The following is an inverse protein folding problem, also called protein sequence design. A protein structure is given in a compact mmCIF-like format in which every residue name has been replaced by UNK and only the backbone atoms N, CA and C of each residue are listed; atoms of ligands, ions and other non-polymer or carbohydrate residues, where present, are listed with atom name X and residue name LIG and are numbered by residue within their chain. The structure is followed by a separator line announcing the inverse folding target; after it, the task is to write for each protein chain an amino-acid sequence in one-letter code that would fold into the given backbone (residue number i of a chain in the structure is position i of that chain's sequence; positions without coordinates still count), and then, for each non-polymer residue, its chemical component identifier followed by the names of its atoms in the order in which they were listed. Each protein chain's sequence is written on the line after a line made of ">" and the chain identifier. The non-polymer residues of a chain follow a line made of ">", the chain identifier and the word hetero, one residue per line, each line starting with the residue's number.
data_IF_715553472074
#
_entry.id   IF_715553472074
#
_cell.length_a   1.000
_cell.length_b   1.000
_cell.length_c   1.000
_cell.angle_alpha   90.00
_cell.angle_beta   90.00
_cell.angle_gamma   90.00
#
_symmetry.space_group_name_H-M   'P 1'
#
loop_
_entity.id
_entity.type
_entity.pdbx_description
1 polymer ?
#
# COMPACT_ATOMS: atom_id res chain seq x y z
N UNK A 1 -62.67 10.40 61.36
CA UNK A 1 -62.71 11.82 61.60
C UNK A 1 -62.01 12.46 60.91
N UNK A 2 -62.26 13.02 60.10
CA UNK A 2 -62.23 14.60 59.23
C UNK A 2 -61.26 14.89 58.07
N UNK A 3 -61.48 15.05 57.26
CA UNK A 3 -61.29 15.48 56.47
C UNK A 3 -60.28 16.67 56.68
N UNK A 4 -59.48 16.89 55.69
CA UNK A 4 -59.22 18.56 55.48
C UNK A 4 -58.15 18.33 53.95
N UNK A 5 -58.82 19.08 53.16
CA UNK A 5 -58.24 19.66 51.59
C UNK A 5 -57.29 20.93 51.76
N UNK A 6 -56.51 20.91 50.92
CA UNK A 6 -55.43 22.10 50.18
C UNK A 6 -54.79 21.45 49.68
N UNK A 7 -55.27 22.48 47.90
CA UNK A 7 -54.98 23.40 47.38
C UNK A 7 -53.78 23.93 46.80
N UNK A 8 -53.09 23.55 45.30
CA UNK A 8 -52.72 24.14 44.67
C UNK A 8 -51.86 24.81 45.02
N UNK A 9 -50.54 24.56 44.25
CA UNK A 9 -49.58 25.40 43.23
C UNK A 9 -49.12 25.10 41.86
N UNK A 10 -49.26 25.65 40.95
CA UNK A 10 -48.86 25.50 39.70
C UNK A 10 -47.37 26.34 39.37
N UNK A 11 -46.70 25.64 39.48
CA UNK A 11 -45.26 26.19 38.67
C UNK A 11 -44.89 26.09 37.55
N UNK A 12 -44.72 26.87 36.23
CA UNK A 12 -44.79 26.74 34.96
C UNK A 12 -43.29 26.75 34.94
N UNK A 13 -42.52 25.07 34.69
CA UNK A 13 -41.71 25.04 33.93
C UNK A 13 -41.48 25.35 32.54
N UNK A 14 -40.74 26.21 31.97
CA UNK A 14 -40.27 26.56 30.53
C UNK A 14 -39.36 25.46 30.38
N UNK A 15 -39.54 24.75 29.49
CA UNK A 15 -38.54 24.26 28.46
C UNK A 15 -38.33 24.47 27.58
N UNK A 16 -36.91 24.77 27.46
CA UNK A 16 -35.86 25.29 26.54
C UNK A 16 -35.76 23.86 25.40
N UNK A 17 -36.37 23.69 24.53
CA UNK A 17 -36.17 22.89 23.51
C UNK A 17 -34.79 22.80 23.13
N UNK A 18 -33.90 22.66 23.06
CA UNK A 18 -32.19 22.41 22.19
C UNK A 18 -32.52 21.86 20.63
N UNK A 19 -32.76 22.18 20.18
CA UNK A 19 -33.26 22.17 18.56
C UNK A 19 -31.87 21.05 18.46
N UNK A 20 -31.74 19.74 18.80
CA UNK A 20 -30.80 18.99 17.75
C UNK A 20 -31.16 18.66 16.64
N UNK A 21 -30.62 19.12 15.45
CA UNK A 21 -31.02 18.60 14.08
C UNK A 21 -30.18 17.21 14.03
N UNK A 22 -30.98 16.29 14.42
CA UNK A 22 -30.63 15.00 14.41
C UNK A 22 -31.08 14.49 12.58
N UNK A 23 -30.19 14.29 12.02
CA UNK A 23 -30.57 13.36 10.40
C UNK A 23 -31.68 12.45 10.75
N UNK A 24 -32.72 12.57 11.14
CA UNK A 24 -33.89 11.45 10.82
C UNK A 24 -33.84 11.49 9.52
N UNK A 25 -33.23 10.46 9.22
CA UNK A 25 -33.01 9.61 7.38
C UNK A 25 -34.42 8.43 7.57
N UNK A 26 -35.05 8.57 6.97
CA UNK A 26 -36.11 7.57 6.31
C UNK A 26 -35.74 5.93 6.50
N UNK A 27 -35.79 5.22 7.49
CA UNK A 27 -35.90 3.36 7.14
C UNK A 27 -36.19 3.23 6.34
N UNK A 28 -34.64 3.47 5.52
CA UNK A 28 -34.85 2.49 4.44
C UNK A 28 -33.81 0.89 5.00
N UNK A 29 -33.97 -0.06 4.61
CA UNK A 29 -33.33 -1.22 5.28
C UNK A 29 -31.99 -1.28 5.94
N UNK A 30 -31.47 -1.61 6.80
CA UNK A 30 -30.24 -1.11 7.23
C UNK A 30 -29.09 -1.26 6.66
N UNK A 31 -28.51 -0.56 5.77
CA UNK A 31 -27.40 -0.48 4.88
C UNK A 31 -26.12 -0.96 5.92
N UNK A 32 -25.60 -2.33 5.96
CA UNK A 32 -24.50 -2.15 6.03
C UNK A 32 -23.69 -1.15 5.91
N UNK A 33 -22.34 -0.50 6.53
CA UNK A 33 -21.41 0.40 6.80
C UNK A 33 -21.78 1.34 6.96
N UNK A 34 -20.36 1.94 6.72
CA UNK A 34 -20.74 3.66 7.22
C UNK A 34 -21.18 4.61 6.10
N UNK A 35 -21.17 5.84 6.61
CA UNK A 35 -22.06 7.06 5.82
C UNK A 35 -21.03 8.02 5.92
N UNK A 36 -20.82 9.01 5.14
CA UNK A 36 -20.26 10.22 4.88
C UNK A 36 -21.31 11.48 5.30
N UNK A 37 -21.11 12.06 6.72
CA UNK A 37 -22.04 13.59 7.12
C UNK A 37 -21.65 14.01 6.25
N UNK A 38 -20.99 15.43 6.83
CA UNK A 38 -20.43 16.68 6.23
C UNK A 38 -19.01 16.30 5.43
N UNK A 39 -17.96 15.44 6.14
CA UNK A 39 -16.69 15.20 5.78
C UNK A 39 -16.90 13.58 5.50
N UNK A 40 -15.73 13.58 4.39
CA UNK A 40 -15.36 12.42 3.86
C UNK A 40 -14.75 11.82 4.76
N UNK A 41 -14.36 11.26 6.09
CA UNK A 41 -13.25 10.40 6.78
C UNK A 41 -13.09 9.06 5.92
N UNK A 42 -11.41 9.05 5.50
CA UNK A 42 -10.21 8.71 5.27
C UNK A 42 -9.92 7.82 6.39
N UNK A 43 -9.64 6.67 6.58
CA UNK A 43 -9.18 5.95 7.39
C UNK A 43 -7.55 5.39 7.22
N UNK A 44 -6.27 5.90 7.55
CA UNK A 44 -5.04 5.22 7.16
C UNK A 44 -4.47 4.37 8.49
N UNK A 45 -4.68 3.10 7.81
CA UNK A 45 -3.93 2.30 8.68
C UNK A 45 -2.45 2.28 8.17
N UNK A 46 -1.39 2.23 8.79
CA UNK A 46 0.26 2.46 8.72
C UNK A 46 0.60 2.15 9.33
N UNK A 47 2.17 1.57 8.89
CA UNK A 47 3.32 1.00 9.64
C UNK A 47 4.35 2.52 9.61
N UNK A 48 3.59 3.51 10.71
CA UNK A 48 4.24 4.51 10.80
C UNK A 48 5.40 4.77 11.69
N UNK A 49 6.29 3.47 12.14
CA UNK A 49 7.18 2.76 13.08
C UNK A 49 7.47 1.37 12.86
N UNK A 50 8.27 1.19 13.44
CA UNK A 50 8.42 -0.60 13.20
C UNK A 50 9.54 -0.75 11.95
N UNK A 51 9.24 -2.14 11.68
CA UNK A 51 10.53 -2.12 10.83
C UNK A 51 9.87 -1.86 9.10
N UNK A 52 8.91 -1.56 9.24
CA UNK A 52 8.56 -1.14 7.73
C UNK A 52 7.92 0.77 7.98
N UNK A 53 8.60 1.02 8.56
CA UNK A 53 7.96 2.63 8.72
C UNK A 53 8.49 3.08 7.91
N UNK A 54 9.22 2.89 6.83
CA UNK A 54 9.86 3.63 5.59
C UNK A 54 9.07 3.71 5.18
N UNK A 55 7.95 2.65 4.02
CA UNK A 55 7.30 2.72 3.52
C UNK A 55 5.70 3.10 4.04
N UNK A 56 5.32 3.04 5.77
CA UNK A 56 4.57 3.79 5.88
C UNK A 56 4.25 5.21 5.87
N UNK A 57 5.72 5.91 5.75
CA UNK A 57 6.03 7.44 6.49
C UNK A 57 6.16 7.82 4.75
N UNK A 58 5.70 6.99 3.45
CA UNK A 58 5.91 7.24 2.01
C UNK A 58 4.60 7.44 2.14
N UNK A 59 3.94 6.28 2.02
CA UNK A 59 2.74 6.22 2.00
C UNK A 59 1.92 7.75 2.64
N UNK A 60 2.27 7.64 4.00
CA UNK A 60 1.68 8.64 4.25
C UNK A 60 1.63 10.48 3.79
N UNK A 61 2.70 9.99 3.33
CA UNK A 61 3.44 11.52 2.61
C UNK A 61 2.28 11.81 1.21
N UNK A 62 2.09 10.59 0.63
CA UNK A 62 1.21 10.82 -0.87
C UNK A 62 -0.04 10.75 -0.48
N UNK A 63 -0.58 10.29 0.53
CA UNK A 63 -2.41 10.47 0.86
C UNK A 63 -2.31 11.69 1.38
N UNK A 64 -1.24 12.62 2.28
CA UNK A 64 -1.73 13.80 2.37
C UNK A 64 -1.47 15.15 1.40
N UNK A 65 -0.86 14.66 0.87
CA UNK A 65 -0.66 15.62 -0.73
C UNK A 65 -1.64 15.49 -1.46
N UNK A 66 -2.24 14.11 -1.68
CA UNK A 66 -3.56 13.82 -2.61
C UNK A 66 -4.59 15.04 -1.53
N UNK A 67 -4.78 14.66 -0.42
CA UNK A 67 -5.93 14.86 0.44
C UNK A 67 -5.98 16.61 0.37
N UNK A 68 -4.26 17.30 0.70
CA UNK A 68 -4.84 18.81 0.46
C UNK A 68 -4.95 19.48 -0.97
N UNK A 69 -4.71 18.85 -2.18
CA UNK A 69 -4.93 19.13 -3.10
C UNK A 69 -6.46 18.54 -3.71
N UNK A 70 -7.14 17.69 -3.24
CA UNK A 70 -8.22 17.73 -3.66
C UNK A 70 -8.83 18.98 -2.70
N UNK A 71 -8.81 19.22 -1.26
CA UNK A 71 -9.53 19.45 -0.30
C UNK A 71 -9.04 21.38 -0.94
N UNK A 72 -7.70 21.59 -1.22
CA UNK A 72 -7.72 23.00 -2.36
C UNK A 72 -8.83 23.54 -2.89
N UNK A 73 -9.05 22.25 -3.97
CA UNK A 73 -9.80 22.28 -5.35
C UNK A 73 -11.44 22.16 -5.05
N UNK A 74 -11.49 22.51 -3.19
CA UNK A 74 -13.22 22.32 -2.87
C UNK A 74 -13.68 21.31 -2.45
N UNK A 75 -12.73 20.05 -2.87
CA UNK A 75 -13.15 18.48 -1.90
C UNK A 75 -13.66 18.09 -2.78
N UNK A 76 -14.01 16.87 -2.75
CA UNK A 76 -15.01 15.67 -3.59
C UNK A 76 -16.65 16.16 -3.98
N UNK A 77 -17.03 15.86 -5.63
CA UNK A 77 -18.52 16.41 -5.66
C UNK A 77 -19.15 14.63 -5.15
N UNK A 78 -19.78 14.99 -3.97
CA UNK A 78 -21.05 14.23 -4.21
C UNK A 78 -22.41 14.44 -4.27
N UNK A 79 -22.74 13.77 -5.63
CA UNK A 79 -24.13 13.87 -6.00
C UNK A 79 -24.52 15.76 -6.08
N UNK A 80 -23.35 16.44 -6.22
CA UNK A 80 -23.29 17.98 -6.59
C UNK A 80 -22.92 18.83 -5.53
N UNK A 81 -23.32 18.30 -4.47
CA UNK A 81 -22.49 18.77 -2.88
C UNK A 81 -21.17 18.59 -2.75
N UNK A 82 -19.78 19.26 -2.49
CA UNK A 82 -18.69 19.06 -2.28
C UNK A 82 -18.47 19.13 -1.17
N UNK A 83 -17.62 17.86 -0.71
CA UNK A 83 -17.36 17.95 0.41
C UNK A 83 -15.97 16.79 0.68
N UNK A 84 -14.93 17.95 1.69
CA UNK A 84 -14.00 17.84 2.00
C UNK A 84 -13.72 16.25 2.61
N UNK A 85 -12.24 15.65 2.35
CA UNK A 85 -11.86 14.79 2.89
C UNK A 85 -10.83 15.06 4.33
N UNK A 86 -11.10 14.09 5.24
CA UNK A 86 -10.30 14.20 6.47
C UNK A 86 -9.76 12.57 6.42
N UNK A 87 -8.10 12.60 6.44
CA UNK A 87 -7.54 11.42 6.79
C UNK A 87 -7.47 11.16 8.41
N UNK A 88 -7.85 10.03 8.97
CA UNK A 88 -7.36 9.87 9.95
C UNK A 88 -6.29 8.74 10.17
N UNK A 89 -4.96 8.66 10.67
CA UNK A 89 -4.32 8.13 10.38
C UNK A 89 -3.64 7.33 11.83
N UNK A 90 -3.67 6.39 11.66
CA UNK A 90 -3.37 4.81 13.03
C UNK A 90 -2.10 4.69 12.88
N UNK A 91 -1.10 4.41 13.84
CA UNK A 91 0.28 3.65 13.51
C UNK A 91 -0.53 2.42 13.81
N UNK A 92 -0.28 1.36 13.16
CA UNK A 92 -0.38 -0.29 13.05
C UNK A 92 1.13 -0.91 14.08
N UNK A 93 2.36 0.35 14.08
CA UNK A 93 3.87 -0.37 14.41
C UNK A 93 4.31 -1.47 13.70
N UNK A 94 3.97 -2.02 12.63
CA UNK A 94 4.38 -2.88 11.93
C UNK A 94 3.80 -4.35 12.32
N UNK A 95 3.08 -4.05 12.75
CA UNK A 95 2.55 -5.51 13.98
C UNK A 95 1.01 -5.78 13.16
N UNK A 96 0.94 -7.23 12.67
CA UNK A 96 -0.45 -7.88 12.49
C UNK A 96 -1.30 -7.50 13.06
N UNK A 97 -1.02 -7.61 14.87
CA UNK A 97 -2.39 -7.84 15.49
C UNK A 97 -2.40 -6.19 15.71
N UNK A 98 -1.83 -5.20 16.08
CA UNK A 98 -1.80 -4.06 16.35
C UNK A 98 -2.91 -3.44 14.61
N UNK A 99 -2.73 -4.04 13.56
CA UNK A 99 -3.12 -3.63 12.54
C UNK A 99 -4.69 -3.85 12.31
N UNK A 100 -4.84 -5.31 12.74
CA UNK A 100 -6.13 -5.75 12.75
C UNK A 100 -7.29 -4.68 14.29
N UNK A 101 -6.70 -4.47 15.35
CA UNK A 101 -7.19 -3.28 16.19
C UNK A 101 -6.99 -2.08 15.51
N UNK A 102 -6.27 -1.41 14.65
CA UNK A 102 -6.02 -0.08 14.17
C UNK A 102 -7.88 -0.22 12.98
N UNK A 103 -7.49 -1.09 12.43
CA UNK A 103 -8.92 -1.57 11.49
C UNK A 103 -9.94 -1.48 11.84
N UNK A 104 -10.20 -2.04 13.14
CA UNK A 104 -11.46 -1.94 14.21
C UNK A 104 -11.92 -0.81 14.47
N UNK A 105 -11.03 -0.16 14.63
CA UNK A 105 -11.46 1.27 15.99
C UNK A 105 -11.42 2.17 14.59
N UNK A 106 -10.71 2.41 13.43
CA UNK A 106 -10.63 3.20 12.14
C UNK A 106 -12.70 3.03 11.40
N UNK A 107 -13.04 2.05 11.38
CA UNK A 107 -14.12 1.31 10.99
C UNK A 107 -15.21 1.73 11.83
N UNK A 108 -15.17 0.83 13.31
CA UNK A 108 -16.11 1.07 14.24
C UNK A 108 -16.41 2.60 15.24
N UNK A 109 -15.27 3.03 15.36
CA UNK A 109 -15.11 4.16 16.48
C UNK A 109 -15.62 5.61 15.39
N UNK A 110 -13.76 5.92 14.74
CA UNK A 110 -14.09 6.68 14.00
C UNK A 110 -14.90 6.63 13.05
N UNK A 111 -15.78 5.63 12.62
CA UNK A 111 -16.52 5.77 11.64
C UNK A 111 -15.74 6.33 9.78
N UNK A 112 -14.97 5.90 9.65
CA UNK A 112 -14.33 6.13 8.40
C UNK A 112 -15.23 5.11 7.20
N UNK A 113 -15.21 5.83 5.98
CA UNK A 113 -15.89 5.35 5.01
C UNK A 113 -15.49 4.51 3.95
N UNK A 114 -14.04 4.35 4.09
CA UNK A 114 -12.76 3.86 3.32
C UNK A 114 -11.85 3.49 4.21
N UNK A 115 -10.77 2.85 3.89
CA UNK A 115 -9.66 2.96 4.48
C UNK A 115 -8.39 2.81 3.56
N UNK A 116 -7.24 3.67 4.08
CA UNK A 116 -5.91 2.69 2.94
C UNK A 116 -4.62 2.27 3.27
N UNK A 117 -3.83 1.14 3.68
CA UNK A 117 -3.29 0.76 4.09
C UNK A 117 -4.12 -0.73 5.08
N UNK A 118 -2.81 -1.53 5.25
CA UNK A 118 -1.82 -1.68 5.43
C UNK A 118 -0.85 -1.60 3.97
N UNK A 119 0.74 -1.11 4.24
CA UNK A 119 1.47 -0.96 3.10
C UNK A 119 2.27 -2.60 3.17
N UNK A 120 2.52 -3.10 4.14
CA UNK A 120 2.68 -4.77 3.85
C UNK A 120 2.04 -6.06 3.59
N UNK A 121 2.06 -6.93 3.43
CA UNK A 121 1.46 -7.81 2.80
C UNK A 121 0.63 -8.42 4.39
N UNK A 122 1.30 -8.61 5.45
CA UNK A 122 0.85 -9.74 6.53
C UNK A 122 -0.11 -8.67 7.28
N UNK A 123 0.24 -7.56 7.25
CA UNK A 123 -0.26 -6.12 8.38
C UNK A 123 -1.71 -6.16 7.20
N UNK A 124 -1.72 -5.92 6.16
CA UNK A 124 -2.83 -5.72 5.44
C UNK A 124 -3.81 -6.90 5.35
N UNK A 125 -3.25 -8.51 5.46
CA UNK A 125 -4.07 -9.40 5.57
C UNK A 125 -5.05 -9.42 7.03
N UNK A 126 -3.98 -9.23 7.86
CA UNK A 126 -4.67 -8.76 9.60
C UNK A 126 -5.87 -8.05 9.67
N UNK A 127 -5.96 -7.07 8.40
CA UNK A 127 -7.20 -6.54 8.24
C UNK A 127 -8.51 -6.73 7.66
N UNK A 128 -8.23 -7.75 6.58
CA UNK A 128 -9.27 -8.35 5.71
C UNK A 128 -10.48 -8.55 6.85
N UNK A 129 -10.61 -9.25 7.38
CA UNK A 129 -11.78 -9.54 8.21
C UNK A 129 -12.60 -8.67 9.11
N UNK A 130 -12.30 -7.83 9.27
CA UNK A 130 -12.52 -6.36 9.85
C UNK A 130 -13.39 -5.66 7.87
N UNK A 131 -12.51 -5.44 7.71
CA UNK A 131 -13.07 -4.93 6.57
C UNK A 131 -14.65 -5.38 5.80
N UNK A 132 -14.57 -7.22 5.43
CA UNK A 132 -15.32 -7.81 5.45
C UNK A 132 -16.91 -7.42 6.20
N UNK A 133 -16.76 -7.46 7.41
CA UNK A 133 -17.29 -7.45 8.50
C UNK A 133 -18.65 -6.07 8.48
N UNK A 134 -17.37 -4.83 8.07
CA UNK A 134 -18.09 -3.32 8.45
C UNK A 134 -18.31 -2.99 7.28
N UNK A 135 -18.80 -3.88 6.23
CA UNK A 135 -18.15 -3.59 5.02
C UNK A 135 -17.97 -2.11 4.13
N UNK A 136 -16.82 -1.62 5.08
CA UNK A 136 -15.69 -0.72 4.75
C UNK A 136 -14.83 -1.13 3.53
N UNK A 137 -14.54 -0.29 2.86
CA UNK A 137 -13.60 -0.88 1.57
C UNK A 137 -12.10 -0.62 2.01
N UNK A 138 -11.35 -1.34 1.86
CA UNK A 138 -10.04 -1.50 2.19
C UNK A 138 -9.16 -1.85 0.88
N UNK A 139 -8.35 -0.15 1.08
CA UNK A 139 -7.82 -0.19 -0.20
C UNK A 139 -6.24 -0.23 0.18
N UNK A 140 -5.18 -1.29 -0.09
CA UNK A 140 -3.57 -1.43 0.17
C UNK A 140 -2.83 -0.87 -1.27
N UNK A 141 -2.46 0.30 -0.95
CA UNK A 141 -1.29 1.08 -1.66
C UNK A 141 -0.18 0.33 -2.81
N UNK A 142 0.34 -0.76 -1.57
CA UNK A 142 1.22 -1.58 -1.84
C UNK A 142 1.44 -2.64 -1.28
N UNK A 143 0.27 -3.88 -0.74
CA UNK A 143 0.51 -4.94 -0.36
C UNK A 143 0.12 -6.04 -2.41
N UNK A 144 1.81 -6.83 -2.53
CA UNK A 144 1.59 -7.63 -3.75
C UNK A 144 1.17 -9.47 -3.53
N UNK A 145 1.16 -9.63 -2.43
CA UNK A 145 0.92 -11.28 -2.33
C UNK A 145 -0.46 -11.78 -3.47
N UNK A 146 -0.14 -13.12 -4.26
CA UNK A 146 -1.13 -12.71 -5.21
C UNK A 146 -2.41 -13.29 -4.98
N UNK A 147 -2.31 -13.41 -3.45
CA UNK A 147 -4.27 -13.79 -2.99
C UNK A 147 -4.59 -13.28 -2.17
N UNK A 148 -4.09 -11.79 -2.07
CA UNK A 148 -4.47 -10.83 -1.18
C UNK A 148 -5.68 -10.36 -1.03
N UNK A 149 -6.59 -10.43 -2.00
CA UNK A 149 -7.83 -9.98 -2.80
C UNK A 149 -8.61 -11.16 -2.85
N UNK A 150 -8.14 -12.17 -2.64
CA UNK A 150 -9.02 -13.98 -2.86
C UNK A 150 -8.99 -14.43 -1.34
N UNK A 151 -9.94 -15.45 -0.93
CA UNK A 151 -9.98 -16.26 0.24
C UNK A 151 -9.26 -17.58 -0.15
N UNK A 152 -9.25 -19.03 0.23
CA UNK A 152 -8.55 -19.70 0.55
C UNK A 152 -9.55 -20.91 -0.62
N UNK A 153 -10.28 -19.95 -1.08
CA UNK A 153 -10.89 -20.81 -2.28
C UNK A 153 -11.34 -20.27 -3.58
N UNK A 154 -10.68 -19.14 -3.56
CA UNK A 154 -10.34 -18.65 -4.52
C UNK A 154 -11.39 -17.06 -5.13
N UNK A 155 -12.15 -17.10 -4.11
CA UNK A 155 -13.36 -16.01 -4.12
C UNK A 155 -12.83 -15.13 -3.47
N UNK A 156 -13.45 -13.79 -4.51
CA UNK A 156 -12.88 -12.41 -4.19
C UNK A 156 -13.58 -11.68 -2.80
N UNK A 157 -12.52 -11.38 -1.44
CA UNK A 157 -12.59 -10.52 -0.79
C UNK A 157 -13.99 -9.10 -1.26
N UNK A 158 -15.05 -9.02 -0.92
CA UNK A 158 -15.88 -8.27 -2.13
C UNK A 158 -15.30 -6.35 -1.02
N UNK A 159 -14.93 -6.57 -0.09
CA UNK A 159 -14.18 -5.09 0.39
C UNK A 159 -12.67 -5.20 0.45
N UNK A 160 -12.07 -5.63 -0.55
CA UNK A 160 -10.79 -5.41 -0.14
C UNK A 160 -9.39 -5.36 -1.70
N UNK A 161 -9.39 -4.46 -1.87
CA UNK A 161 -8.65 -4.00 -3.33
C UNK A 161 -7.38 -3.61 -2.60
N UNK A 162 -6.29 -3.79 -3.96
CA UNK A 162 -4.79 -3.53 -4.36
C UNK A 162 -4.76 -2.55 -5.47
N UNK A 163 -3.77 -1.43 -5.43
CA UNK A 163 -3.93 -0.18 -6.05
C UNK A 163 -2.20 -0.50 -6.82
N UNK A 164 -1.94 -1.76 -6.68
CA UNK A 164 -0.70 -2.19 -6.84
C UNK A 164 -0.55 -3.28 -7.71
N UNK A 165 0.52 -3.94 -8.30
CA UNK A 165 0.71 -5.11 -9.17
C UNK A 165 0.69 -6.30 -8.81
N UNK A 166 0.55 -7.21 -8.99
CA UNK A 166 0.70 -8.74 -7.69
C UNK A 166 2.13 -9.17 -7.94
N UNK A 167 2.85 -9.90 -6.70
CA UNK A 167 3.84 -10.22 -6.45
C UNK A 167 4.18 -11.43 -8.00
N UNK A 168 3.48 -12.26 -8.15
CA UNK A 168 3.81 -13.11 -9.03
C UNK A 168 4.13 -12.76 -10.48
N UNK A 169 3.68 -11.47 -10.93
CA UNK A 169 3.67 -10.49 -11.94
C UNK A 169 5.12 -9.85 -11.87
N UNK A 170 5.94 -9.23 -10.58
CA UNK A 170 6.82 -8.93 -10.19
C UNK A 170 8.21 -9.90 -10.49
N UNK A 171 8.03 -11.17 -9.72
CA UNK A 171 8.12 -12.17 -9.70
C UNK A 171 9.03 -13.21 -11.13
N UNK A 172 7.97 -13.15 -11.63
CA UNK A 172 8.59 -13.09 -13.45
C UNK A 172 8.72 -11.96 -14.16
N UNK A 173 8.51 -10.64 -13.69
CA UNK A 173 8.88 -9.63 -14.40
C UNK A 173 10.52 -10.00 -14.35
N UNK A 174 10.95 -9.63 -13.02
CA UNK A 174 12.23 -9.81 -12.36
C UNK A 174 13.09 -11.26 -13.18
N UNK A 175 12.37 -12.56 -13.56
CA UNK A 175 13.40 -13.31 -13.68
C UNK A 175 13.09 -13.16 -15.81
N UNK A 176 12.46 -12.50 -16.15
CA UNK A 176 12.63 -12.36 -17.60
C UNK A 176 13.73 -11.34 -17.87
N UNK A 177 13.86 -9.78 -17.20
CA UNK A 177 15.03 -9.20 -16.72
C UNK A 177 15.81 -9.93 -16.60
N UNK A 178 16.33 -10.69 -15.52
CA UNK A 178 17.61 -11.36 -15.42
C UNK A 178 18.42 -12.13 -16.57
N UNK A 179 17.27 -13.06 -17.15
CA UNK A 179 17.96 -13.72 -18.19
C UNK A 179 18.35 -12.81 -19.27
N UNK A 180 17.18 -11.97 -19.82
CA UNK A 180 17.02 -10.95 -21.24
C UNK A 180 17.69 -10.13 -21.31
N UNK A 181 18.08 -9.40 -19.48
CA UNK A 181 18.72 -7.78 -20.04
C UNK A 181 20.26 -8.01 -19.35
N UNK A 182 19.98 -8.71 -17.87
CA UNK A 182 21.53 -8.94 -17.08
C UNK A 182 22.57 -10.30 -17.81
N UNK A 183 21.46 -11.33 -18.67
CA UNK A 183 21.91 -12.50 -19.70
C UNK A 183 22.61 -13.38 -18.58
N UNK A 184 21.97 -13.63 -17.33
CA UNK A 184 22.01 -14.38 -16.52
C UNK A 184 21.46 -15.57 -16.60
N UNK A 185 22.21 -16.62 -16.75
CA UNK A 185 22.46 -17.77 -17.05
C UNK A 185 22.18 -18.95 -15.41
N UNK A 186 22.61 -18.41 -14.68
CA UNK A 186 22.57 -18.98 -13.06
C UNK A 186 21.93 -18.55 -12.03
N UNK A 187 20.93 -18.14 -11.19
CA UNK A 187 20.49 -17.64 -10.06
C UNK A 187 20.63 -18.20 -8.84
N UNK A 188 20.77 -17.39 -7.84
CA UNK A 188 20.67 -17.76 -6.56
C UNK A 188 19.46 -16.98 -5.69
N UNK A 189 18.48 -17.62 -4.73
CA UNK A 189 17.35 -17.21 -4.18
C UNK A 189 18.09 -17.07 -2.67
N UNK A 190 17.68 -15.47 -2.17
CA UNK A 190 17.79 -15.70 -0.78
C UNK A 190 16.50 -15.20 -0.58
N UNK A 191 15.58 -15.59 -0.29
CA UNK A 191 14.30 -15.00 0.16
C UNK A 191 13.58 -14.97 1.53
N UNK A 192 13.02 -14.05 2.08
CA UNK A 192 12.39 -14.17 3.63
C UNK A 192 11.01 -14.42 3.65
N UNK A 193 10.91 -15.52 3.83
CA UNK A 193 9.82 -16.73 4.36
C UNK A 193 9.14 -16.76 5.19
N UNK A 194 9.40 -15.32 6.37
CA UNK A 194 8.31 -15.57 7.11
C UNK A 194 7.00 -14.52 6.57
N UNK A 195 6.72 -14.18 5.47
CA UNK A 195 5.84 -12.81 4.39
C UNK A 195 5.38 -14.03 3.36
N UNK A 196 4.09 -13.89 3.34
CA UNK A 196 3.63 -14.18 1.89
C UNK A 196 3.88 -13.36 0.86
N UNK A 197 4.41 -12.23 1.19
CA UNK A 197 5.51 -11.28 -0.12
C UNK A 197 6.56 -11.97 -0.76
N UNK A 198 7.38 -12.42 0.19
CA UNK A 198 8.63 -12.93 0.27
C UNK A 198 8.32 -14.57 -0.31
N UNK A 199 7.66 -15.53 0.00
CA UNK A 199 7.26 -16.45 -0.78
C UNK A 199 6.97 -16.49 -1.97
N UNK A 200 6.11 -15.76 -1.91
CA UNK A 200 5.38 -15.34 -2.99
C UNK A 200 5.66 -15.12 -4.64
N UNK A 201 6.73 -13.95 -4.14
CA UNK A 201 8.06 -13.46 -5.14
C UNK A 201 8.60 -14.45 -6.26
N UNK A 202 9.16 -15.33 -4.72
CA UNK A 202 10.74 -15.77 -5.01
C UNK A 202 10.15 -17.10 -5.83
N UNK A 203 9.05 -18.09 -5.04
CA UNK A 203 7.98 -18.90 -6.05
C UNK A 203 7.86 -18.49 -7.90
N UNK A 204 7.46 -17.20 -7.76
CA UNK A 204 7.56 -16.54 -9.27
C UNK A 204 8.44 -16.36 -9.92
N UNK A 205 9.45 -15.81 -9.57
CA UNK A 205 11.07 -15.80 -9.56
C UNK A 205 11.40 -17.22 -10.38
N UNK A 206 11.63 -18.44 -9.61
CA UNK A 206 11.91 -19.70 -9.37
C UNK A 206 11.52 -20.17 -10.76
N UNK A 207 9.79 -19.71 -11.05
CA UNK A 207 8.87 -20.67 -11.79
C UNK A 207 9.38 -19.81 -13.51
N UNK A 208 9.66 -19.06 -13.84
CA UNK A 208 9.48 -18.08 -15.07
C UNK A 208 11.41 -17.81 -15.13
N UNK A 209 12.26 -18.68 -14.25
CA UNK A 209 13.20 -17.77 -14.55
C UNK A 209 14.02 -18.66 -15.73
N UNK A 210 14.67 -18.67 -16.89
CA UNK A 210 14.46 -19.58 -18.46
C UNK A 210 16.20 -20.48 -17.93
N UNK A 211 17.10 -19.34 -17.21
CA UNK A 211 17.97 -20.03 -16.94
C UNK A 211 17.96 -21.11 -15.72
N UNK A 212 19.31 -21.61 -15.11
CA UNK A 212 19.19 -22.61 -13.68
C UNK A 212 19.38 -22.09 -12.07
N UNK A 213 18.34 -22.20 -11.37
CA UNK A 213 18.02 -21.79 -10.28
C UNK A 213 19.19 -22.62 -9.02
N UNK A 214 20.34 -22.30 -9.29
CA UNK A 214 21.27 -22.81 -8.47
C UNK A 214 21.49 -23.16 -7.16
N UNK A 215 20.84 -22.54 -6.60
CA UNK A 215 20.91 -22.52 -4.70
C UNK A 215 19.43 -21.59 -4.59
N UNK A 216 18.61 -22.09 -3.37
CA UNK A 216 17.34 -21.72 -2.94
C UNK A 216 17.89 -21.48 -1.58
N UNK A 217 17.94 -20.64 -0.63
CA UNK A 217 18.11 -20.40 0.89
C UNK A 217 16.95 -19.28 1.60
N UNK A 218 16.65 -19.42 2.54
CA UNK A 218 15.53 -18.46 3.28
C UNK A 218 15.93 -18.20 4.65
N UNK A 219 15.53 -17.22 4.74
CA UNK A 219 15.46 -16.17 6.01
C UNK A 219 14.42 -15.58 7.17
N UNK A 220 14.51 -15.49 7.75
CA UNK A 220 13.22 -14.84 8.85
C UNK A 220 13.35 -13.56 8.94
N UNK A 221 12.30 -12.62 8.60
CA UNK A 221 12.22 -10.95 9.60
C UNK A 221 12.58 -10.96 10.65
N UNK A 222 13.79 -9.75 10.73
CA UNK A 222 14.39 -9.39 11.67
C UNK A 222 15.98 -10.10 11.69
N UNK A 223 16.46 -11.15 11.13
CA UNK A 223 17.52 -11.77 11.11
C UNK A 223 18.61 -10.87 10.65
N UNK A 224 20.06 -10.58 11.16
CA UNK A 224 21.08 -9.56 11.06
C UNK A 224 22.36 -10.21 10.60
N UNK A 225 22.17 -12.09 10.45
CA UNK A 225 23.51 -11.96 10.47
C UNK A 225 23.70 -13.16 9.01
N UNK A 226 23.85 -13.14 8.21
CA UNK A 226 23.22 -13.82 7.07
C UNK A 226 24.80 -13.99 6.04
N UNK A 227 25.67 -13.80 6.80
CA UNK A 227 27.41 -14.47 6.57
C UNK A 227 27.54 -15.84 6.15
N UNK A 228 26.99 -16.78 6.48
CA UNK A 228 26.75 -18.08 6.51
C UNK A 228 26.17 -18.79 5.05
N UNK A 229 25.16 -18.14 5.39
CA UNK A 229 24.01 -18.92 3.60
C UNK A 229 25.04 -17.97 2.93
N UNK A 230 25.04 -16.58 2.93
CA UNK A 230 26.08 -16.01 1.80
C UNK A 230 27.50 -16.95 1.58
N UNK A 231 28.25 -17.50 1.65
CA UNK A 231 28.93 -18.00 2.19
C UNK A 231 28.56 -19.25 0.99
N UNK A 232 27.55 -19.80 2.00
CA UNK A 232 26.84 -20.97 0.99
C UNK A 232 26.44 -20.92 -0.15
N UNK A 233 25.94 -19.74 -0.88
CA UNK A 233 25.48 -19.27 -2.12
C UNK A 233 26.89 -18.76 -2.97
N UNK A 234 27.57 -18.06 -2.10
CA UNK A 234 28.98 -17.80 -3.10
C UNK A 234 29.43 -19.07 -3.33
N UNK A 235 29.53 -20.23 -3.06
CA UNK A 235 29.74 -21.29 -3.36
C UNK A 235 29.25 -22.11 -4.59
N UNK A 236 28.33 -21.77 -5.28
CA UNK A 236 27.35 -22.16 -6.10
C UNK A 236 27.71 -21.72 -7.49
N UNK A 237 28.70 -20.61 -7.78
CA UNK A 237 28.93 -20.01 -8.95
C UNK A 237 27.66 -19.65 -9.70
N UNK A 238 26.87 -18.52 -9.17
CA UNK A 238 26.05 -17.57 -10.14
C UNK A 238 26.18 -16.22 -10.76
N UNK A 239 25.01 -15.55 -11.45
CA UNK A 239 25.19 -15.05 -12.27
C UNK A 239 24.41 -13.80 -11.79
N UNK A 240 23.80 -13.82 -10.99
CA UNK A 240 22.71 -13.14 -10.25
C UNK A 240 22.22 -13.45 -8.96
N UNK A 241 22.34 -12.84 -7.77
CA UNK A 241 21.47 -13.19 -6.62
C UNK A 241 20.08 -12.52 -6.80
N UNK A 242 18.93 -13.27 -6.25
CA UNK A 242 17.77 -12.54 -6.10
C UNK A 242 17.35 -12.35 -4.77
N UNK A 243 16.93 -11.73 -4.02
CA UNK A 243 16.36 -10.84 -2.58
C UNK A 243 15.34 -10.38 -2.54
N UNK A 244 13.89 -11.23 -2.72
CA UNK A 244 12.63 -10.76 -2.64
C UNK A 244 12.56 -10.91 -1.39
N UNK A 245 12.87 -9.27 -0.54
CA UNK A 245 12.58 -8.89 1.22
C UNK A 245 12.80 -7.69 0.84
N UNK A 246 12.15 -7.11 2.32
CA UNK A 246 12.17 -5.58 2.14
C UNK A 246 13.63 -5.07 2.54
N UNK A 247 13.07 -3.72 2.93
CA UNK A 247 14.37 -2.90 2.78
C UNK A 247 15.50 -3.09 3.66
N UNK A 248 14.98 -3.74 4.96
CA UNK A 248 15.98 -3.91 6.20
C UNK A 248 16.62 -4.88 6.18
N UNK A 249 16.35 -5.89 5.65
CA UNK A 249 17.01 -7.21 5.57
C UNK A 249 18.03 -7.10 4.03
N UNK A 250 17.50 -6.20 3.20
CA UNK A 250 17.84 -6.31 1.52
C UNK A 250 19.25 -5.39 2.00
N UNK A 251 19.30 -4.48 2.48
CA UNK A 251 20.14 -3.11 3.17
C UNK A 251 21.77 -4.07 3.83
N UNK A 252 21.12 -5.02 4.77
CA UNK A 252 21.72 -5.84 5.59
C UNK A 252 22.54 -7.40 4.76
N UNK A 253 21.77 -7.35 3.91
CA UNK A 253 22.22 -8.93 2.71
C UNK A 253 23.10 -8.23 2.02
N UNK A 254 22.72 -7.21 1.46
CA UNK A 254 23.72 -6.40 0.15
C UNK A 254 25.22 -5.92 1.02
N UNK A 255 25.15 -5.05 1.94
CA UNK A 255 25.90 -4.96 2.65
C UNK A 255 26.99 -6.06 2.94
N UNK A 256 26.52 -7.30 4.17
CA UNK A 256 27.05 -8.63 4.03
C UNK A 256 27.53 -9.42 2.66
N UNK A 257 27.11 -9.43 1.47
CA UNK A 257 27.46 -10.06 0.30
C UNK A 257 28.60 -9.22 -0.21
N UNK A 258 28.19 -7.75 -0.16
CA UNK A 258 30.10 -7.11 -0.71
C UNK A 258 30.74 -7.39 0.33
N UNK A 259 30.70 -7.31 1.99
CA UNK A 259 31.80 -7.60 2.16
C UNK A 259 32.41 -8.97 2.30
N UNK A 260 31.49 -9.98 1.70
CA UNK A 260 31.69 -11.65 1.35
C UNK A 260 32.54 -12.15 0.14
N UNK A 261 32.69 -10.75 -0.27
CA UNK A 261 33.24 -10.49 -1.95
C UNK A 261 32.43 -11.08 -3.33
N UNK A 262 31.15 -11.00 -2.94
CA UNK A 262 30.06 -11.59 -3.92
C UNK A 262 30.13 -9.84 -4.93
N UNK A 263 30.25 -9.71 -5.98
CA UNK A 263 30.48 -9.21 -6.98
C UNK A 263 29.01 -9.00 -8.19
N UNK A 264 28.25 -10.28 -8.29
CA UNK A 264 27.84 -10.26 -8.95
C UNK A 264 26.60 -9.44 -8.70
N UNK A 265 25.44 -9.07 -9.99
CA UNK A 265 24.24 -8.15 -9.81
C UNK A 265 23.07 -8.88 -8.58
N UNK A 266 22.87 -7.24 -7.82
CA UNK A 266 21.88 -8.16 -6.37
C UNK A 266 20.48 -7.86 -7.16
N UNK A 267 18.96 -8.79 -6.83
CA UNK A 267 18.33 -7.96 -7.80
C UNK A 267 16.78 -8.46 -6.76
N UNK A 268 16.44 -7.49 -6.62
CA UNK A 268 15.20 -7.91 -5.62
C UNK A 268 13.54 -7.25 -5.97
N UNK A 269 12.72 -7.01 -4.87
CA UNK A 269 11.48 -6.69 -5.38
C UNK A 269 11.37 -5.06 -5.10
N UNK A 270 10.18 -4.49 -4.64
CA UNK A 270 9.64 -3.32 -4.65
C UNK A 270 10.19 -3.04 -3.44
N UNK A 271 9.95 -3.96 -1.94
CA UNK A 271 10.56 -3.89 -0.68
C UNK A 271 12.03 -3.45 -0.70
N UNK A 272 12.83 -3.30 -1.82
CA UNK A 272 13.97 -2.54 -1.98
C UNK A 272 14.29 -0.95 -2.03
N UNK A 273 12.93 -0.81 -2.70
CA UNK A 273 12.70 0.58 -3.11
C UNK A 273 12.39 2.04 -1.82
N UNK A 274 13.51 1.80 -0.58
CA UNK A 274 13.35 3.13 0.42
C UNK A 274 14.93 2.99 0.64
N UNK A 275 15.09 4.45 0.41
CA UNK A 275 16.48 5.14 0.85
C UNK A 275 17.25 4.15 1.98
N UNK A 276 16.16 3.64 3.11
CA UNK A 276 17.04 2.85 3.85
C UNK A 276 17.74 2.25 3.88
N UNK A 277 17.26 1.28 2.98
CA UNK A 277 18.10 0.50 2.02
C UNK A 277 19.46 0.87 2.22
N UNK A 278 19.63 1.82 1.32
CA UNK A 278 20.99 2.10 0.95
C UNK A 278 22.21 2.87 2.24
N UNK A 279 20.88 3.50 3.08
CA UNK A 279 21.73 4.09 4.38
C UNK A 279 22.19 2.71 5.12
N UNK A 280 21.32 1.61 5.08
CA UNK A 280 21.44 0.29 5.83
C UNK A 280 23.00 -0.61 5.45
N UNK A 281 23.25 -0.49 3.39
CA UNK A 281 24.13 -0.96 3.21
C UNK A 281 25.17 -0.65 2.77
N UNK A 282 25.35 0.91 2.82
CA UNK A 282 26.12 1.99 2.25
C UNK A 282 25.79 2.54 0.79
N UNK A 283 26.30 2.76 0.46
CA UNK A 283 26.04 3.79 -0.77
C UNK A 283 27.03 2.89 -2.24
N UNK A 284 28.15 2.95 -1.38
CA UNK A 284 29.57 2.21 -2.09
C UNK A 284 28.63 0.50 -2.57
N UNK A 285 28.20 -0.34 -1.35
CA UNK A 285 27.58 -1.61 -1.61
C UNK A 285 26.47 -1.56 -2.19
N UNK A 286 25.96 -0.87 -2.85
CA UNK A 286 24.73 -0.54 -3.01
C UNK A 286 24.86 0.21 -4.99
N UNK A 287 25.75 -1.25 -5.49
CA UNK A 287 26.20 -0.73 -6.77
C UNK A 287 25.77 -1.98 -7.17
N UNK A 288 25.82 -1.87 -8.54
CA UNK A 288 24.51 -3.02 -9.36
C UNK A 288 23.39 -3.97 -8.71
N UNK A 289 23.02 -3.07 -8.04
CA UNK A 289 21.88 -3.41 -7.68
C UNK A 289 20.56 -3.53 -8.45
N UNK A 290 19.25 -4.19 -8.37
CA UNK A 290 18.25 -3.89 -9.12
C UNK A 290 17.17 -4.25 -8.00
N UNK A 291 15.94 -3.09 -8.80
CA UNK A 291 14.57 -3.74 -7.75
C UNK A 291 13.39 -3.20 -8.99
N UNK A 292 12.43 -4.03 -8.49
CA UNK A 292 10.92 -3.64 -9.02
C UNK A 292 10.32 -2.51 -8.78
N UNK A 293 9.67 -2.25 -9.81
CA UNK A 293 8.64 -0.77 -8.87
C UNK A 293 7.62 -0.42 -10.03
N UNK A 294 6.60 0.90 -9.76
CA UNK A 294 5.91 0.93 -10.58
C UNK A 294 5.79 2.24 -10.77
N UNK A 295 6.67 3.12 -10.36
CA UNK A 295 6.80 3.94 -10.49
C UNK A 295 8.41 5.26 -10.42
N UNK A 296 8.52 5.59 -11.07
CA UNK A 296 10.44 6.16 -11.13
C UNK A 296 10.52 7.21 -11.70
N UNK A 297 10.60 8.51 -11.28
CA UNK A 297 10.97 9.54 -11.76
C UNK A 297 11.82 9.47 -12.88
N UNK A 298 12.96 8.57 -13.26
CA UNK A 298 13.77 8.02 -14.51
C UNK A 298 12.91 7.83 -15.39
N UNK A 299 12.01 7.24 -15.60
CA UNK A 299 11.05 7.42 -16.79
C UNK A 299 9.49 7.92 -16.67
N UNK A 300 8.95 8.59 -15.52
CA UNK A 300 7.83 9.38 -15.52
C UNK A 300 8.08 10.63 -16.16
N UNK A 301 9.16 11.29 -16.50
CA UNK A 301 9.17 12.86 -16.89
C UNK A 301 8.44 13.27 -18.07
N UNK A 302 8.55 12.17 -18.81
CA UNK A 302 7.46 12.30 -20.07
C UNK A 302 6.02 12.76 -20.02
N UNK A 303 5.48 12.91 -19.28
CA UNK A 303 4.35 12.75 -18.34
C UNK A 303 3.60 14.31 -17.94
N UNK A 304 3.24 14.81 -18.55
CA UNK A 304 3.21 16.05 -17.71
C UNK A 304 2.27 15.86 -15.88
N UNK A 305 1.50 15.13 -15.93
CA UNK A 305 0.65 15.06 -14.82
C UNK A 305 1.72 14.21 -13.94
N UNK A 306 2.54 13.97 -14.33
CA UNK A 306 3.61 13.19 -13.58
C UNK A 306 4.63 14.15 -12.86
N UNK A 307 5.37 14.89 -13.92
CA UNK A 307 6.19 16.08 -13.78
C UNK A 307 5.37 17.05 -12.80
N UNK A 308 4.06 17.42 -13.15
CA UNK A 308 3.36 18.17 -11.87
C UNK A 308 3.48 17.55 -10.45
N UNK A 309 3.06 16.57 -10.42
CA UNK A 309 2.74 15.32 -8.88
C UNK A 309 3.83 15.64 -8.39
N UNK A 310 5.14 15.11 -9.31
CA UNK A 310 6.43 15.30 -8.75
C UNK A 310 7.45 16.19 -8.08
N UNK A 311 6.85 17.42 -8.58
CA UNK A 311 7.17 19.17 -8.38
C UNK A 311 6.65 19.31 -7.36
N UNK A 312 5.20 18.97 -7.02
CA UNK A 312 4.28 19.30 -5.99
C UNK A 312 4.89 18.45 -4.73
N UNK A 313 5.23 17.07 -4.93
CA UNK A 313 5.68 16.62 -3.72
C UNK A 313 7.10 17.36 -3.52
N UNK A 314 7.77 16.78 -4.04
CA UNK A 314 9.61 17.95 -4.29
C UNK A 314 9.53 19.43 -3.14
N UNK A 315 8.11 20.18 -3.53
CA UNK A 315 7.97 21.57 -3.08
C UNK A 315 7.93 20.98 -1.79
N UNK A 316 7.09 20.24 -1.16
CA UNK A 316 6.61 19.82 -0.10
C UNK A 316 7.94 19.30 1.03
N UNK A 317 8.28 18.16 0.85
CA UNK A 317 8.78 17.00 1.35
C UNK A 317 10.57 16.95 1.23
N UNK A 318 11.10 18.27 0.31
CA UNK A 318 12.15 18.33 -0.41
C UNK A 318 13.08 17.24 -0.94
N UNK A 319 12.49 15.86 -1.63
CA UNK A 319 12.85 15.27 -2.52
C UNK A 319 12.13 14.75 -3.25
N UNK A 320 12.42 13.53 -4.13
CA UNK A 320 11.39 13.21 -5.39
C UNK A 320 10.86 12.35 -4.89
N UNK A 321 9.08 12.48 -5.50
CA UNK A 321 8.58 11.01 -5.00
C UNK A 321 8.98 9.67 -5.05
N UNK A 322 9.10 8.70 -4.21
CA UNK A 322 9.39 7.33 -3.98
C UNK A 322 7.69 6.70 -4.48
N UNK A 323 7.98 4.81 -4.56
CA UNK A 323 6.61 4.96 -5.42
C UNK A 323 6.09 4.72 -4.83
N UNK A 324 5.97 4.30 -3.21
CA UNK A 324 4.66 4.16 -2.07
C UNK A 324 4.31 5.91 -2.33
N UNK A 325 4.89 6.42 -1.88
CA UNK A 325 4.05 7.91 -1.85
C UNK A 325 3.18 8.13 -3.26
N UNK A 326 3.43 7.98 -4.64
CA UNK A 326 3.31 7.79 -5.46
C UNK A 326 1.96 7.05 -5.43
N UNK A 327 1.62 5.71 -5.52
CA UNK A 327 0.93 4.52 -5.00
C UNK A 327 -0.39 5.07 -4.20
N UNK A 328 0.34 5.57 -2.95
CA UNK A 328 -0.86 6.19 -1.68
C UNK A 328 -1.29 7.54 -2.30
N UNK A 329 -1.18 8.36 -2.95
CA UNK A 329 -1.33 9.35 -4.00
C UNK A 329 -2.94 8.76 -5.04
N UNK A 330 -2.26 8.29 -5.48
CA UNK A 330 -3.42 7.55 -6.58
C UNK A 330 -4.74 7.09 -6.09
N UNK A 331 -4.41 6.23 -4.50
CA UNK A 331 -5.20 5.24 -3.92
C UNK A 331 -6.51 6.41 -3.24
N UNK A 332 -5.94 7.54 -2.68
CA UNK A 332 -6.73 8.87 -2.89
C UNK A 332 -7.79 9.19 -3.69
N UNK A 333 -7.20 9.16 -4.70
CA UNK A 333 -8.08 10.09 -6.29
C UNK A 333 -8.60 8.35 -6.45
N UNK A 334 -8.38 7.33 -6.68
CA UNK A 334 -9.04 6.32 -7.14
C UNK A 334 -10.36 6.06 -6.12
N UNK A 335 -10.31 6.14 -4.94
CA UNK A 335 -11.69 6.22 -3.52
C UNK A 335 -12.58 7.55 -4.10
N UNK A 336 -11.86 8.85 -4.39
CA UNK A 336 -12.51 10.11 -4.92
C UNK A 336 -13.08 9.97 -6.14
N UNK A 337 -12.92 9.13 -7.08
CA UNK A 337 -13.20 8.54 -8.55
C UNK A 337 -13.99 7.62 -8.15
N UNK A 338 -14.52 6.95 -7.15
CA UNK A 338 -15.66 6.25 -6.67
C UNK A 338 -16.54 6.72 -6.06
N UNK A 339 -16.70 7.55 -5.16
CA UNK A 339 -17.28 8.49 -5.05
C UNK A 339 -18.39 9.67 -6.09
N UNK A 340 -17.59 9.77 -6.80
CA UNK A 340 -17.78 11.02 -7.91
C UNK A 340 -18.46 10.05 -8.59
N UNK A 341 -18.02 8.53 -9.19
CA UNK A 341 -18.63 7.57 -9.94
C UNK A 341 -20.29 7.23 -9.44
N UNK A 342 -20.02 6.58 -8.28
CA UNK A 342 -21.41 6.48 -7.72
C UNK A 342 -22.60 7.41 -7.02
N UNK A 343 -22.10 8.57 -6.84
CA UNK A 343 -22.59 9.95 -6.10
C UNK A 343 -23.26 9.49 -5.02
N UNK A 344 -22.00 8.92 -4.42
CA UNK A 344 -22.52 8.60 -2.82
C UNK A 344 -20.75 8.48 -2.04
N UNK A 345 -21.07 8.74 -0.89
CA UNK A 345 -19.58 8.17 0.24
C UNK A 345 -19.93 7.50 1.21
N UNK A 346 -21.19 6.85 0.65
CA UNK A 346 -21.55 5.43 1.77
C UNK A 346 -20.59 4.47 1.20
N UNK A 347 -19.78 4.16 2.07
CA UNK A 347 -18.50 2.32 2.20
C UNK A 347 -19.02 1.64 1.08
N UNK A 348 -20.28 1.07 1.08
CA UNK A 348 -21.00 -0.17 0.37
C UNK A 348 -20.87 0.54 -1.57
N UNK A 349 -20.84 1.83 -1.09
CA UNK A 349 -20.98 2.50 -2.73
C UNK A 349 -19.16 2.72 -2.99
N UNK A 350 -18.76 3.21 -2.54
CA UNK A 350 -17.61 3.32 -2.45
C UNK A 350 -16.88 2.05 -2.83
N UNK A 351 -17.25 0.75 -2.50
CA UNK A 351 -16.57 -0.84 -2.81
C UNK A 351 -17.28 -0.71 -4.28
N UNK A 352 -18.22 -0.09 -4.42
CA UNK A 352 -19.08 -0.27 -5.80
C UNK A 352 -18.08 0.41 -7.02
N UNK A 353 -17.79 2.07 -6.64
CA UNK A 353 -17.21 2.48 -7.30
C UNK A 353 -15.92 1.92 -7.74
N UNK A 354 -15.26 1.15 -6.59
CA UNK A 354 -14.05 0.76 -6.35
C UNK A 354 -13.75 -0.48 -8.07
N UNK A 355 -14.32 -1.11 -7.46
CA UNK A 355 -15.10 -2.49 -8.51
C UNK A 355 -15.27 -1.98 -10.04
N UNK A 356 -15.25 -1.11 -9.81
CA UNK A 356 -15.86 -0.37 -11.68
C UNK A 356 -14.42 0.33 -12.05
N UNK A 357 -13.71 0.62 -11.44
CA UNK A 357 -12.56 1.45 -11.96
C UNK A 357 -11.78 1.11 -13.08
N UNK A 358 -12.40 2.27 -14.20
CA UNK A 358 -11.76 1.68 -15.76
C UNK A 358 -11.08 2.54 -16.06
N UNK A 359 -9.68 2.55 -16.72
CA UNK A 359 -9.24 3.97 -17.52
C UNK A 359 -8.71 4.74 -16.19
N UNK A 360 -8.76 5.00 -15.13
CA UNK A 360 -8.18 5.72 -14.25
C UNK A 360 -6.73 6.21 -14.41
N UNK A 361 -6.66 7.84 -14.74
CA UNK A 361 -5.56 8.29 -15.26
C UNK A 361 -4.83 8.82 -14.02
N UNK A 362 -3.66 7.81 -13.02
CA UNK A 362 -2.93 7.53 -12.14
C UNK A 362 -1.26 8.26 -12.70
N UNK A 363 -0.85 8.85 -11.34
CA UNK A 363 0.70 9.46 -11.28
C UNK A 363 1.54 7.75 -11.97
N UNK A 364 1.28 6.90 -11.27
CA UNK A 364 1.93 5.18 -11.53
C UNK A 364 0.56 4.38 -12.52
N UNK A 365 0.33 5.31 -13.33
CA UNK A 365 0.13 4.96 -15.01
C UNK A 365 -1.26 4.46 -14.80
N UNK A 366 -2.11 4.21 -16.18
CA UNK A 366 -3.42 3.96 -16.19
C UNK A 366 -3.75 3.16 -15.39
N UNK A 367 -4.78 2.72 -14.72
CA UNK A 367 -5.23 1.63 -13.64
C UNK A 367 -6.99 1.15 -14.19
N UNK A 368 -7.27 0.20 -14.65
CA UNK A 368 -7.90 -0.39 -14.90
C UNK A 368 -8.03 -1.70 -13.57
N UNK A 369 -9.32 -1.97 -12.65
CA UNK A 369 -9.63 -2.73 -12.13
C UNK A 369 -10.23 -4.27 -12.53
N UNK A 370 -9.40 -4.99 -12.13
CA UNK A 370 -10.15 -6.54 -12.77
C UNK A 370 -11.11 -7.11 -11.79
N UNK A 371 -11.65 -8.46 -12.27
CA UNK A 371 -12.98 -9.13 -11.64
C UNK A 371 -12.00 -9.57 -9.99
N UNK A 372 -11.05 -9.70 -10.17
CA UNK A 372 -10.00 -9.92 -8.71
C UNK A 372 -9.91 -8.70 -7.24
N UNK A 373 -10.35 -7.57 -7.93
CA UNK A 373 -9.65 -6.46 -7.26
C UNK A 373 -8.48 -6.22 -7.51
N UNK A 374 -7.81 -6.54 -8.64
CA UNK A 374 -6.18 -6.09 -8.47
C UNK A 374 -6.19 -5.01 -10.52
N UNK A 375 -5.26 -4.23 -9.82
CA UNK A 375 -5.23 -3.60 -11.30
C UNK A 375 -3.67 -4.34 -12.26
N UNK A 376 -4.47 -3.37 -13.49
CA UNK A 376 -2.92 -3.96 -14.37
C UNK A 376 -2.24 -3.04 -14.55
N UNK A 377 -0.78 -2.84 -14.31
CA UNK A 377 0.05 -2.03 -13.86
C UNK A 377 1.14 -2.27 -14.47
N UNK A 378 2.04 -1.62 -15.34
CA UNK A 378 3.13 -1.41 -15.80
C UNK A 378 4.35 -2.07 -14.79
N UNK A 379 5.25 -2.50 -15.33
CA UNK A 379 6.69 -2.48 -14.10
C UNK A 379 8.00 -1.75 -14.46
N UNK A 380 8.42 -0.78 -13.97
CA UNK A 380 9.84 -0.60 -14.09
C UNK A 380 10.67 -1.76 -13.00
N UNK A 381 12.00 -1.55 -14.00
CA UNK A 381 13.35 -2.23 -13.10
C UNK A 381 14.00 -1.00 -12.94
N UNK A 382 14.27 -0.62 -11.74
CA UNK A 382 15.60 0.25 -11.72
C UNK A 382 17.01 -0.17 -11.16
N UNK A 383 17.90 0.46 -11.90
CA UNK A 383 19.17 0.46 -10.87
C UNK A 383 19.85 0.96 -10.14
N UNK A 384 20.62 0.74 -9.30
CA UNK A 384 21.43 1.81 -8.56
C UNK A 384 22.42 1.86 -8.84
N UNK A 385 23.62 2.40 -9.11
CA UNK A 385 24.73 3.11 -8.76
C UNK A 385 25.45 3.89 -7.98
N UNK A 386 26.10 3.65 -6.86
CA UNK A 386 26.17 4.14 -5.52
C UNK A 386 24.90 4.70 -4.40
N UNK A 387 24.44 3.72 -4.50
CA UNK A 387 23.42 4.33 -3.82
C UNK A 387 21.79 5.02 -5.03
N UNK A 388 22.40 5.68 -5.98
CA UNK A 388 21.53 6.33 -6.73
C UNK A 388 20.81 5.35 -7.55
N UNK A 389 19.63 5.93 -7.86
CA UNK A 389 18.67 5.94 -9.30
C UNK A 389 19.79 5.99 -10.21
N UNK A 390 20.07 5.27 -11.30
CA UNK A 390 20.63 5.75 -13.16
C UNK A 390 20.14 5.19 -13.96
N UNK A 391 19.39 4.25 -13.98
CA UNK A 391 18.47 4.04 -15.18
C UNK A 391 17.39 3.22 -14.73
N UNK A 392 16.20 3.23 -15.33
CA UNK A 392 14.77 2.54 -15.63
C UNK A 392 14.72 1.93 -16.50
N UNK A 393 14.29 0.79 -16.45
CA UNK A 393 14.43 -0.21 -17.62
C UNK A 393 12.18 -0.77 -17.75
N UNK A 394 11.69 0.47 -18.43
CA UNK A 394 9.94 -0.67 -18.96
C UNK A 394 10.31 -2.03 -19.25
N UNK A 395 9.82 -2.67 -18.33
CA UNK A 395 9.25 -4.10 -18.93
C UNK A 395 7.73 -4.30 -19.49
N UNK A 396 8.00 -4.53 -20.62
CA UNK A 396 7.08 -4.90 -21.87
C UNK A 396 6.24 -6.49 -21.63
#
# INVERSE_FOLDING_TARGET
>A
MKIKKMTGFAAAIMMCSAFMAGCTSKTSAATKGNQACDTIKIGVNMELSGAAGGYGQQEKNGIQLAVDEINTKGGVNVNGKKKKIKAIYRDNKSSTSTSASVATQLTTQDKVVATIGPATTNDGTATIPTANKTCVPFLSASATAPDFTLDKNGKVHPYVFRAYFKGDYQGSSAAKFAYETLKAKRAAILADNSSDYGIGIAKAFKQYFKGTVVDTQYFQAGDKNFNSVLTSIKSKKFDVLYVPAYYTECGTIIKQAREAGIKQPIMGADGMSDDKMVKISGAENATDIYYTTAFTVLTANSNPKVASYNKAYKDKYGEDSPTFAALSYDSVYMIKQAIETEKSADSVKIQQGLAKIKNFKGVTGDTTMDAKHNPKKAITIVKLENGKPSKGYVVK
#
